data_IF_418634293306
#
_entry.id   IF_418634293306
#
_cell.length_a   1.000
_cell.length_b   1.000
_cell.length_c   1.000
_cell.angle_alpha   90.00
_cell.angle_beta   90.00
_cell.angle_gamma   90.00
#
_symmetry.space_group_name_H-M   'P 1'
#
loop_
_entity.id
_entity.type
_entity.pdbx_description
1 polymer ?
#
# COMPACT_ATOMS: atom_id res chain seq x y z
N UNK A 1 -3.94 10.22 -7.53
CA UNK A 1 -4.51 11.01 -6.85
C UNK A 1 -5.84 9.50 -6.41
N UNK A 2 -5.10 8.72 -5.73
CA UNK A 2 -6.29 7.68 -4.87
C UNK A 2 -5.63 7.45 -3.40
N UNK A 3 -4.55 7.36 -3.40
CA UNK A 3 -3.57 7.52 -1.80
C UNK A 3 -2.68 8.46 -1.54
N UNK A 4 -3.43 9.76 -1.10
CA UNK A 4 -2.73 10.72 -0.39
C UNK A 4 -2.40 10.72 0.87
N UNK A 5 -0.89 11.00 1.66
CA UNK A 5 -0.57 11.04 2.59
C UNK A 5 -0.95 9.95 3.29
N UNK A 6 -0.95 8.86 2.77
CA UNK A 6 -1.28 7.38 3.28
C UNK A 6 0.04 7.11 3.69
N UNK A 7 0.12 6.57 5.27
CA UNK A 7 0.91 5.61 6.05
C UNK A 7 0.40 4.47 6.10
N UNK A 8 0.92 3.28 6.44
CA UNK A 8 0.68 2.37 6.93
C UNK A 8 2.19 1.29 7.36
N UNK A 9 2.02 -0.02 8.26
CA UNK A 9 2.76 -0.99 9.04
C UNK A 9 2.59 -1.94 8.51
N UNK A 10 2.19 -3.03 8.33
CA UNK A 10 2.02 -4.38 8.43
C UNK A 10 3.04 -4.95 9.13
N UNK A 11 2.98 -5.48 10.61
CA UNK A 11 3.76 -6.15 11.37
C UNK A 11 4.35 -7.73 10.70
N UNK A 12 5.23 -7.14 11.31
CA UNK A 12 6.19 -9.05 10.80
C UNK A 12 5.14 -10.57 11.23
N UNK A 13 5.32 -11.27 10.34
CA UNK A 13 4.44 -12.92 10.69
C UNK A 13 3.17 -12.21 10.66
N UNK A 14 2.35 -10.94 10.83
CA UNK A 14 0.93 -10.97 10.68
C UNK A 14 -0.09 -11.19 8.83
N UNK A 15 -0.84 -11.73 8.82
CA UNK A 15 -1.59 -11.41 7.79
C UNK A 15 -2.63 -10.15 7.88
N UNK A 16 -2.84 -9.60 7.00
CA UNK A 16 -3.84 -8.25 7.44
C UNK A 16 -4.40 -8.34 6.02
N UNK A 17 -6.11 -7.90 6.17
CA UNK A 17 -6.85 -7.75 5.18
C UNK A 17 -7.31 -6.25 5.05
N UNK A 18 -7.06 -5.92 3.87
CA UNK A 18 -7.39 -4.56 2.84
C UNK A 18 -8.88 -4.49 3.04
N UNK A 19 -9.63 -4.10 3.35
CA UNK A 19 -10.83 -3.61 3.42
C UNK A 19 -11.05 -2.24 3.12
N UNK A 20 -12.53 -1.70 2.71
CA UNK A 20 -13.25 -0.96 2.09
C UNK A 20 -14.31 -0.75 1.15
N UNK A 21 -15.28 0.29 1.25
CA UNK A 21 -15.40 0.34 -0.01
C UNK A 21 -14.85 0.56 -2.09
N UNK A 22 -16.01 0.09 -3.04
CA UNK A 22 -15.13 0.14 -4.18
C UNK A 22 -14.80 1.59 -4.51
N UNK A 23 -13.62 1.91 -5.20
CA UNK A 23 -12.65 2.95 -4.94
C UNK A 23 -12.09 3.28 -4.45
N UNK A 24 -12.09 2.73 -3.13
CA UNK A 24 -11.14 3.49 -1.81
C UNK A 24 -9.59 3.20 -2.10
N UNK A 25 -8.87 2.85 -3.31
CA UNK A 25 -7.86 3.15 -3.50
C UNK A 25 -6.79 1.33 -3.14
N UNK A 26 -7.92 0.59 -2.62
CA UNK A 26 -7.57 -0.93 -2.05
C UNK A 26 -6.52 -1.90 -3.21
N UNK A 27 -6.97 -1.58 -4.60
CA UNK A 27 -6.43 -2.19 -5.95
C UNK A 27 -5.40 -1.68 -6.13
N UNK A 28 -5.24 -0.15 -6.01
CA UNK A 28 -3.69 1.04 -5.90
C UNK A 28 -2.82 0.50 -5.27
N UNK A 29 -3.20 0.32 -4.07
CA UNK A 29 -1.90 -0.09 -3.14
C UNK A 29 -1.57 -1.74 -3.38
N UNK A 30 -2.58 -2.45 -3.47
CA UNK A 30 -1.94 -3.78 -4.04
C UNK A 30 -1.08 -3.43 -5.42
N UNK A 31 -1.28 -3.03 -6.11
CA UNK A 31 -0.75 -2.51 -7.53
C UNK A 31 1.12 -1.84 -6.82
N UNK A 32 0.56 -1.18 -6.27
CA UNK A 32 2.11 -0.51 -5.39
C UNK A 32 3.03 -1.12 -4.49
N UNK A 33 2.66 -2.41 -3.75
CA UNK A 33 3.32 -2.82 -3.53
C UNK A 33 3.84 -4.22 -3.85
N UNK A 34 3.49 -4.95 -4.74
CA UNK A 34 3.75 -5.52 -5.81
C UNK A 34 4.70 -5.05 -6.99
N UNK A 35 5.11 -3.91 -6.88
CA UNK A 35 5.71 -2.93 -8.13
C UNK A 35 4.82 -3.09 -9.13
N UNK A 36 3.88 -3.08 -9.49
CA UNK A 36 3.52 -2.83 -10.95
C UNK A 36 3.45 -0.88 -11.29
N UNK A 37 3.56 -0.27 -10.19
CA UNK A 37 3.17 1.17 -10.48
C UNK A 37 4.80 1.74 -9.12
N UNK A 38 5.48 2.58 -9.17
CA UNK A 38 6.15 3.30 -8.29
C UNK A 38 5.21 4.44 -7.89
N UNK A 39 5.71 4.55 -6.53
CA UNK A 39 4.70 5.73 -6.24
C UNK A 39 5.62 7.38 -6.44
N UNK A 40 4.45 7.99 -6.97
CA UNK A 40 4.97 9.53 -7.23
C UNK A 40 6.21 10.22 -6.14
N UNK A 41 5.62 10.18 -4.81
CA UNK A 41 6.09 10.47 -3.88
C UNK A 41 6.50 9.76 -2.58
N UNK A 42 6.79 9.84 -1.78
CA UNK A 42 7.16 9.01 -0.53
C UNK A 42 7.92 7.41 -0.99
N UNK A 43 8.15 6.81 -0.31
CA UNK A 43 8.30 4.86 -0.36
C UNK A 43 7.49 4.18 0.20
N UNK A 44 8.14 3.01 -0.75
CA UNK A 44 7.43 1.57 0.14
C UNK A 44 8.21 1.17 0.25
N UNK A 45 8.86 0.58 1.71
CA UNK A 45 9.77 -0.51 2.29
C UNK A 45 9.11 -1.86 2.21
N UNK A 46 10.36 -2.95 2.01
CA UNK A 46 9.55 -4.30 2.32
C UNK A 46 10.89 -4.50 3.54
N UNK A 47 10.35 -5.33 4.54
CA UNK A 47 11.94 -6.06 5.30
C UNK A 47 12.26 -4.55 6.16
N UNK A 48 11.63 -3.31 5.95
CA UNK A 48 12.62 -1.89 6.33
C UNK A 48 13.09 -1.75 5.48
N UNK A 49 13.66 -2.52 4.03
CA UNK A 49 14.50 -1.64 3.01
C UNK A 49 13.36 -1.34 2.09
#
# INVERSE_FOLDING_TARGET
MVLENFNFTIPCGKTVALVGPSGSGKSTLCSLLVRFYDPINGQITIDGK
#
